data_IF_917514353094
#
_entry.id   IF_917514353094
#
_cell.length_a   1.000
_cell.length_b   1.000
_cell.length_c   1.000
_cell.angle_alpha   90.00
_cell.angle_beta   90.00
_cell.angle_gamma   90.00
#
_symmetry.space_group_name_H-M   'P 1'
#
loop_
_entity.id
_entity.type
_entity.pdbx_description
1 polymer ?
#
# COMPACT_ATOMS: atom_id res chain seq x y z
N UNK A 1 -25.69 -41.35 53.35
CA UNK A 1 -24.54 -42.60 52.96
C UNK A 1 -23.81 -41.63 52.29
N UNK A 2 -22.67 -41.08 52.43
CA UNK A 2 -21.53 -41.38 53.57
C UNK A 2 -20.57 -40.22 53.57
N UNK A 3 -19.77 -39.95 54.63
CA UNK A 3 -18.27 -39.49 54.55
C UNK A 3 -17.71 -39.13 53.36
N UNK A 4 -17.03 -37.67 53.52
CA UNK A 4 -15.35 -38.05 54.53
C UNK A 4 -15.69 -36.24 54.55
N UNK A 5 -15.29 -35.96 55.95
CA UNK A 5 -14.45 -35.49 56.17
C UNK A 5 -13.22 -34.78 55.98
N UNK A 6 -12.81 -33.52 55.11
CA UNK A 6 -11.16 -33.89 55.44
C UNK A 6 -11.13 -32.14 56.49
N UNK A 7 -10.58 -32.25 57.64
CA UNK A 7 -10.85 -31.33 58.44
C UNK A 7 -9.25 -30.69 58.03
N UNK A 8 -9.29 -30.06 57.24
CA UNK A 8 -7.74 -28.98 56.94
C UNK A 8 -8.52 -27.64 57.56
N UNK A 9 -7.47 -27.17 58.94
CA UNK A 9 -7.37 -26.56 59.75
C UNK A 9 -6.45 -25.48 59.29
N UNK A 10 -7.59 -24.50 58.28
CA UNK A 10 -6.39 -23.22 57.75
C UNK A 10 -5.85 -22.48 59.15
N UNK A 11 -4.44 -22.56 59.10
CA UNK A 11 -4.17 -21.70 60.20
C UNK A 11 -4.54 -20.19 60.21
N UNK A 12 -4.73 -19.46 61.32
CA UNK A 12 -5.13 -18.26 61.42
C UNK A 12 -4.78 -17.03 60.96
N UNK A 13 -3.72 -17.80 60.33
CA UNK A 13 -2.86 -16.39 59.85
C UNK A 13 -3.30 -16.42 58.08
N UNK A 14 -3.25 -18.15 57.45
CA UNK A 14 -3.79 -17.51 55.74
C UNK A 14 -5.58 -17.19 56.02
N UNK A 15 -6.35 -17.38 57.01
CA UNK A 15 -7.75 -16.91 56.81
C UNK A 15 -7.31 -15.06 57.30
N UNK A 16 -6.41 -15.12 57.99
CA UNK A 16 -6.06 -13.13 58.11
C UNK A 16 -5.86 -12.64 55.79
N UNK A 17 -5.18 -13.64 55.79
CA UNK A 17 -4.30 -13.25 54.77
C UNK A 17 -5.48 -12.89 53.99
N UNK A 18 -6.46 -14.09 53.76
CA UNK A 18 -7.51 -14.16 52.56
C UNK A 18 -8.43 -13.07 53.00
N UNK A 19 -8.45 -12.69 53.88
CA UNK A 19 -9.59 -11.80 54.88
C UNK A 19 -8.93 -10.24 54.20
N UNK A 20 -7.27 -9.73 54.35
CA UNK A 20 -6.58 -8.76 53.95
C UNK A 20 -6.59 -8.95 52.65
N UNK A 21 -7.01 -9.65 51.75
CA UNK A 21 -6.77 -10.36 50.31
C UNK A 21 -8.23 -9.58 49.76
N UNK A 22 -9.13 -9.88 50.35
CA UNK A 22 -10.50 -10.18 50.43
C UNK A 22 -10.96 -8.10 50.98
N UNK A 23 -10.43 -7.10 51.64
CA UNK A 23 -10.50 -6.41 52.14
C UNK A 23 -9.36 -5.57 51.53
N UNK A 24 -8.33 -5.85 50.60
CA UNK A 24 -7.98 -4.91 49.96
C UNK A 24 -8.86 -5.21 48.38
N UNK A 25 -9.53 -6.18 48.08
CA UNK A 25 -10.11 -5.79 46.92
C UNK A 25 -11.01 -5.45 46.69
N UNK A 26 -11.92 -5.48 48.18
CA UNK A 26 -13.18 -4.85 48.41
C UNK A 26 -12.44 -3.15 48.49
N UNK A 27 -11.58 -2.37 48.91
CA UNK A 27 -10.79 -0.92 49.19
C UNK A 27 -10.39 -0.40 47.81
N UNK A 28 -9.85 -1.64 46.90
CA UNK A 28 -9.32 -1.46 45.96
C UNK A 28 -10.68 -1.33 44.81
N UNK A 29 -11.85 -2.23 44.50
CA UNK A 29 -13.18 -1.81 44.13
C UNK A 29 -13.64 -0.49 44.51
N UNK A 30 -13.66 -0.45 45.55
CA UNK A 30 -14.19 0.65 46.28
C UNK A 30 -13.41 2.13 46.20
N UNK A 31 -12.24 2.15 45.50
CA UNK A 31 -11.03 2.81 45.30
C UNK A 31 -11.61 3.63 43.45
N UNK A 32 -12.29 2.17 43.02
CA UNK A 32 -12.36 2.25 41.91
C UNK A 32 -14.04 2.09 41.70
N UNK A 33 -14.45 3.19 42.35
CA UNK A 33 -15.46 4.19 41.79
C UNK A 33 -15.51 4.94 40.93
N UNK A 34 -15.95 4.30 39.72
CA UNK A 34 -15.65 4.68 38.48
C UNK A 34 -15.85 6.52 38.10
N UNK A 35 -14.40 6.63 38.28
CA UNK A 35 -14.35 8.37 37.95
C UNK A 35 -14.74 8.27 36.42
N UNK A 36 -15.86 8.93 36.20
CA UNK A 36 -16.66 9.15 35.41
C UNK A 36 -15.18 9.71 34.11
N UNK A 37 -15.28 8.57 33.48
CA UNK A 37 -13.89 8.79 32.46
C UNK A 37 -14.99 9.76 30.98
N UNK A 38 -14.13 11.29 30.95
CA UNK A 38 -15.27 12.07 29.92
C UNK A 38 -14.06 11.71 28.40
N UNK A 39 -14.65 11.44 27.64
CA UNK A 39 -14.55 11.42 26.40
C UNK A 39 -13.65 12.49 26.17
N UNK A 40 -11.97 11.93 26.05
CA UNK A 40 -11.05 12.92 25.65
C UNK A 40 -11.33 13.74 24.33
N UNK A 41 -11.49 12.53 23.41
CA UNK A 41 -11.35 12.36 21.95
C UNK A 41 -12.34 13.21 21.19
N UNK A 42 -13.56 13.68 21.71
CA UNK A 42 -14.48 14.88 21.56
C UNK A 42 -13.97 16.28 20.30
N UNK A 43 -13.11 16.92 21.33
CA UNK A 43 -12.35 18.17 20.63
C UNK A 43 -11.93 17.32 18.97
N UNK A 44 -10.90 16.33 19.03
CA UNK A 44 -10.72 15.56 17.59
C UNK A 44 -11.75 15.09 16.59
N UNK A 45 -12.83 14.44 17.28
CA UNK A 45 -13.80 14.39 16.73
C UNK A 45 -14.66 15.55 15.52
N UNK A 46 -15.08 16.36 16.64
CA UNK A 46 -14.85 18.14 15.60
C UNK A 46 -13.89 18.46 14.89
N UNK A 47 -13.18 18.47 15.11
CA UNK A 47 -11.91 18.73 14.05
C UNK A 47 -12.02 17.75 12.96
N UNK A 48 -12.35 16.73 13.20
CA UNK A 48 -12.35 15.50 11.89
C UNK A 48 -14.39 15.68 11.13
N UNK A 49 -15.27 15.67 11.77
CA UNK A 49 -15.84 16.21 11.07
C UNK A 49 -15.79 17.67 10.11
N UNK A 50 -15.66 18.37 10.87
CA UNK A 50 -14.88 20.21 10.28
C UNK A 50 -14.55 19.47 8.96
N UNK A 51 -13.20 19.42 9.49
CA UNK A 51 -12.58 18.65 8.48
C UNK A 51 -13.11 17.94 6.79
N UNK A 52 -14.06 16.95 7.80
CA UNK A 52 -15.39 15.96 6.29
C UNK A 52 -15.83 16.87 5.38
N UNK A 53 -16.52 17.99 6.21
CA UNK A 53 -17.33 18.79 5.72
C UNK A 53 -16.91 19.92 4.69
N UNK A 54 -16.16 20.17 5.59
CA UNK A 54 -15.15 21.10 4.35
C UNK A 54 -14.79 20.43 2.89
N UNK A 55 -13.77 19.11 3.45
CA UNK A 55 -13.77 18.43 2.34
C UNK A 55 -14.77 18.15 0.95
N UNK A 56 -16.08 17.77 1.18
CA UNK A 56 -17.57 17.67 0.72
C UNK A 56 -17.71 18.90 0.03
N UNK A 57 -17.47 20.06 0.92
CA UNK A 57 -17.84 21.26 -0.24
C UNK A 57 -16.95 21.87 -0.70
N UNK A 58 -15.94 21.15 -0.81
CA UNK A 58 -14.70 21.68 -1.90
C UNK A 58 -14.56 20.41 -2.88
N UNK A 59 -15.37 19.16 -2.72
CA UNK A 59 -15.58 18.26 -3.66
C UNK A 59 -16.29 18.39 -4.41
N UNK A 60 -17.45 19.19 -3.55
CA UNK A 60 -18.65 19.67 -4.40
C UNK A 60 -19.03 20.35 -5.86
N UNK A 61 -18.27 21.82 -4.82
CA UNK A 61 -17.78 22.57 -5.78
C UNK A 61 -16.71 22.82 -7.51
N UNK A 62 -15.95 21.20 -6.56
CA UNK A 62 -15.34 20.76 -8.21
C UNK A 62 -16.02 20.11 -9.07
N UNK A 63 -17.00 19.53 -8.52
CA UNK A 63 -17.96 18.45 -9.09
C UNK A 63 -18.77 19.49 -10.10
N UNK A 64 -19.09 20.45 -9.79
CA UNK A 64 -20.23 21.25 -10.01
C UNK A 64 -19.66 22.35 -11.31
N UNK A 65 -18.43 22.64 -11.38
CA UNK A 65 -17.37 23.09 -12.34
C UNK A 65 -16.73 21.88 -13.30
N UNK A 66 -16.43 20.79 -13.27
CA UNK A 66 -15.80 19.72 -13.70
C UNK A 66 -16.72 18.92 -14.47
N UNK A 67 -16.09 18.08 -15.66
CA UNK A 67 -16.53 17.02 -16.28
C UNK A 67 -15.65 16.08 -16.76
N UNK A 68 -15.69 14.95 -16.15
CA UNK A 68 -14.53 13.82 -16.35
C UNK A 68 -13.70 13.87 -17.96
N UNK A 69 -14.87 13.52 -18.63
CA UNK A 69 -15.11 13.64 -20.08
C UNK A 69 -13.76 14.92 -21.01
N UNK A 70 -13.78 15.94 -20.00
CA UNK A 70 -12.79 16.52 -20.68
C UNK A 70 -11.37 15.93 -20.16
N UNK A 71 -10.82 15.59 -19.18
CA UNK A 71 -9.66 14.39 -18.89
C UNK A 71 -9.60 13.42 -19.75
N UNK A 72 -11.03 12.67 -19.95
CA UNK A 72 -10.36 11.23 -20.98
C UNK A 72 -10.39 11.36 -22.20
N UNK A 73 -11.27 12.39 -23.00
CA UNK A 73 -11.48 13.06 -24.19
C UNK A 73 -10.78 13.86 -24.69
N UNK A 74 -10.10 14.84 -23.65
CA UNK A 74 -9.58 16.14 -24.10
C UNK A 74 -10.68 16.99 -25.27
N UNK A 75 -10.61 18.44 -25.40
CA UNK A 75 -11.53 19.10 -25.56
C UNK A 75 -10.43 20.30 -26.95
N UNK A 76 -11.14 20.93 -28.11
CA UNK A 76 -10.73 22.07 -28.39
C UNK A 76 -10.56 22.70 -28.44
N UNK A 77 -9.97 24.22 -29.08
CA UNK A 77 -9.47 25.43 -28.72
C UNK A 77 -10.97 25.84 -28.46
N UNK A 78 -12.41 25.82 -28.89
CA UNK A 78 -13.44 26.18 -28.83
C UNK A 78 -14.06 25.85 -27.25
N UNK A 79 -13.07 25.04 -26.20
CA UNK A 79 -13.68 24.80 -25.43
C UNK A 79 -14.62 23.32 -25.23
N UNK A 80 -14.98 22.52 -26.52
CA UNK A 80 -15.91 21.33 -26.87
C UNK A 80 -15.31 20.19 -26.47
N UNK A 81 -15.92 19.16 -26.16
CA UNK A 81 -15.72 17.74 -25.29
C UNK A 81 -15.42 17.14 -26.66
N UNK A 82 -14.44 16.43 -27.25
CA UNK A 82 -14.31 15.22 -28.53
C UNK A 82 -14.93 14.23 -27.91
N UNK A 83 -15.69 13.83 -28.97
CA UNK A 83 -16.82 13.03 -29.19
C UNK A 83 -18.01 12.90 -28.63
N UNK A 84 -18.62 14.13 -27.97
CA UNK A 84 -19.47 14.24 -27.18
C UNK A 84 -20.51 15.49 -27.94
N UNK A 85 -21.37 15.44 -27.48
CA UNK A 85 -22.68 16.97 -27.95
C UNK A 85 -22.49 18.09 -26.83
N UNK A 86 -22.15 19.31 -27.02
CA UNK A 86 -21.61 20.14 -26.50
C UNK A 86 -22.92 21.26 -26.23
N UNK A 87 -24.41 21.08 -26.67
CA UNK A 87 -24.73 21.87 -27.05
C UNK A 87 -24.96 22.44 -25.48
N UNK A 88 -24.72 22.14 -24.16
CA UNK A 88 -25.72 22.96 -23.22
C UNK A 88 -24.14 24.63 -22.74
N UNK A 89 -23.01 24.56 -23.60
CA UNK A 89 -21.99 25.71 -23.25
C UNK A 89 -23.01 26.92 -24.10
N UNK A 90 -23.78 26.66 -24.39
CA UNK A 90 -24.30 27.81 -25.12
C UNK A 90 -24.73 29.22 -24.00
N UNK A 91 -25.21 28.82 -23.28
CA UNK A 91 -25.49 29.83 -22.18
C UNK A 91 -24.30 30.82 -21.36
N UNK A 92 -23.41 30.64 -21.57
CA UNK A 92 -21.60 30.92 -21.65
C UNK A 92 -21.85 32.47 -22.52
N UNK A 93 -22.88 32.21 -23.54
CA UNK A 93 -22.50 33.03 -25.01
C UNK A 93 -22.76 34.71 -24.66
N UNK A 94 -23.41 35.13 -23.28
CA UNK A 94 -24.00 36.26 -23.03
C UNK A 94 -23.23 37.14 -22.26
N UNK A 95 -21.50 36.74 -22.40
CA UNK A 95 -20.38 37.73 -21.43
C UNK A 95 -19.23 37.92 -22.34
N UNK A 96 -19.12 37.47 -23.83
CA UNK A 96 -18.02 37.95 -25.21
C UNK A 96 -18.35 37.59 -25.99
N UNK A 97 -17.49 38.58 -27.33
CA UNK A 97 -18.32 38.37 -28.33
C UNK A 97 -17.91 36.97 -29.54
N UNK A 98 -17.76 36.07 -28.34
CA UNK A 98 -17.13 34.63 -29.35
C UNK A 98 -17.94 33.91 -29.26
N UNK A 99 -18.57 34.19 -30.36
CA UNK A 99 -20.01 33.28 -29.75
C UNK A 99 -20.15 32.01 -31.33
N UNK A 100 -19.03 32.07 -32.54
CA UNK A 100 -19.38 31.28 -33.40
C UNK A 100 -18.81 30.00 -33.06
N UNK A 101 -18.24 29.57 -32.06
CA UNK A 101 -17.83 27.95 -32.22
C UNK A 101 -17.74 27.09 -30.73
N UNK A 102 -18.46 27.92 -29.99
CA UNK A 102 -18.94 27.60 -28.80
C UNK A 102 -20.58 26.63 -28.51
N UNK A 103 -20.32 25.29 -28.35
CA UNK A 103 -21.28 24.51 -28.01
C UNK A 103 -21.79 23.16 -29.43
N UNK A 104 -20.49 23.48 -29.97
CA UNK A 104 -20.87 22.72 -31.39
C UNK A 104 -20.86 20.91 -30.99
N UNK A 105 -21.62 20.32 -32.20
CA UNK A 105 -21.64 18.62 -31.66
C UNK A 105 -20.03 18.14 -31.86
N UNK A 106 -19.64 17.52 -31.38
CA UNK A 106 -17.93 17.39 -31.78
C UNK A 106 -17.71 15.44 -31.67
N UNK A 107 -19.49 14.85 -31.92
CA UNK A 107 -20.13 13.12 -31.58
C UNK A 107 -18.73 12.51 -32.92
N UNK A 108 -18.85 13.19 -34.24
CA UNK A 108 -18.08 12.48 -35.04
C UNK A 108 -16.62 12.94 -35.49
N UNK A 109 -16.27 13.25 -34.19
CA UNK A 109 -15.04 13.90 -34.10
C UNK A 109 -14.45 12.89 -32.27
N UNK A 110 -14.02 12.39 -32.18
CA UNK A 110 -13.33 11.44 -30.94
C UNK A 110 -12.60 12.05 -30.66
N UNK A 111 -11.30 12.00 -31.12
CA UNK A 111 -10.05 11.71 -31.01
C UNK A 111 -9.15 13.26 -30.81
N UNK A 112 -8.65 13.68 -29.98
CA UNK A 112 -8.22 14.97 -29.80
C UNK A 112 -6.69 15.20 -30.19
N UNK A 113 -6.62 15.75 -30.93
CA UNK A 113 -4.97 16.16 -31.08
C UNK A 113 -4.51 17.55 -30.62
N UNK A 114 -3.50 17.60 -30.64
CA UNK A 114 -2.70 19.40 -30.52
C UNK A 114 -1.46 19.67 -31.43
N UNK A 115 -1.85 20.12 -32.36
CA UNK A 115 -1.01 20.64 -33.25
C UNK A 115 0.02 21.75 -32.95
N UNK A 116 1.38 22.08 -33.37
CA UNK A 116 2.03 23.02 -33.30
C UNK A 116 2.19 24.02 -34.57
N UNK A 117 1.47 25.19 -34.29
CA UNK A 117 1.14 26.44 -35.44
C UNK A 117 2.44 27.00 -35.84
N UNK A 118 2.98 26.58 -37.35
CA UNK A 118 4.24 26.78 -37.74
C UNK A 118 5.41 28.04 -37.86
N UNK A 119 4.70 29.10 -37.27
CA UNK A 119 5.00 30.74 -37.20
C UNK A 119 5.28 30.95 -35.56
N UNK A 120 4.71 29.92 -34.86
CA UNK A 120 4.85 30.64 -33.26
C UNK A 120 5.00 29.62 -32.33
N UNK A 121 5.02 29.98 -31.12
CA UNK A 121 4.98 28.91 -29.93
C UNK A 121 3.84 28.31 -29.76
N UNK A 122 2.59 28.59 -30.73
CA UNK A 122 1.62 28.37 -30.44
C UNK A 122 0.80 26.86 -30.55
N UNK A 123 0.16 26.33 -30.28
CA UNK A 123 -0.44 24.81 -30.11
C UNK A 123 -1.87 25.11 -29.81
N UNK A 124 -2.46 24.60 -31.10
CA UNK A 124 -4.03 24.09 -31.71
C UNK A 124 -4.60 22.89 -31.06
N UNK A 125 -5.89 23.18 -30.43
CA UNK A 125 -6.28 22.07 -30.11
C UNK A 125 -7.62 21.82 -31.06
N UNK A 126 -7.54 20.63 -31.30
CA UNK A 126 -8.46 19.92 -32.60
C UNK A 126 -9.50 18.75 -32.36
N UNK A 127 -10.69 18.82 -32.39
CA UNK A 127 -10.97 17.04 -32.40
C UNK A 127 -11.16 16.88 -33.79
N UNK A 128 -10.81 15.64 -33.96
CA UNK A 128 -10.90 14.59 -35.19
C UNK A 128 -11.36 13.43 -35.53
N UNK A 129 -11.96 12.78 -36.30
CA UNK A 129 -12.73 12.13 -37.14
C UNK A 129 -11.56 10.53 -36.83
N UNK A 130 -10.64 11.11 -37.48
CA UNK A 130 -9.37 10.04 -37.57
C UNK A 130 -8.06 10.75 -37.32
N UNK A 131 -6.89 9.98 -36.76
CA UNK A 131 -5.41 10.42 -36.73
C UNK A 131 -4.79 9.77 -38.06
N UNK A 132 -5.18 8.63 -38.47
CA UNK A 132 -4.59 8.56 -39.76
C UNK A 132 -4.50 9.85 -40.82
N UNK A 133 -5.77 10.72 -40.82
CA UNK A 133 -5.49 12.27 -41.77
C UNK A 133 -3.91 13.18 -41.26
N UNK A 134 -3.64 12.47 -40.24
CA UNK A 134 -1.72 13.38 -39.88
C UNK A 134 -1.13 12.58 -39.97
N UNK A 135 -0.23 12.68 -41.09
CA UNK A 135 1.34 11.91 -41.12
C UNK A 135 1.72 11.97 -39.81
N UNK A 136 1.93 10.68 -39.36
CA UNK A 136 3.30 10.97 -37.89
C UNK A 136 2.74 10.69 -36.95
N UNK A 137 1.60 10.75 -37.04
CA UNK A 137 0.56 10.60 -35.34
C UNK A 137 0.00 9.24 -35.03
N UNK A 138 -0.36 8.47 -34.24
CA UNK A 138 -1.16 7.28 -34.02
C UNK A 138 -1.88 7.79 -33.15
N UNK A 139 -2.53 6.49 -33.07
CA UNK A 139 -4.37 6.83 -31.60
C UNK A 139 -3.62 6.34 -30.83
N UNK A 140 -3.75 6.27 -29.49
CA UNK A 140 -3.50 6.12 -28.28
C UNK A 140 -5.10 6.86 -27.48
N UNK A 141 -5.79 5.66 -27.07
CA UNK A 141 -7.15 6.05 -26.12
C UNK A 141 -7.99 6.89 -27.50
N UNK A 142 -8.76 8.25 -26.40
CA UNK A 142 -8.77 8.74 -27.22
C UNK A 142 -8.29 10.27 -27.87
N UNK A 143 -6.86 10.15 -28.26
CA UNK A 143 -6.37 11.06 -28.38
C UNK A 143 -5.19 10.56 -29.51
N UNK A 144 -4.65 11.33 -30.33
CA UNK A 144 -3.54 11.04 -31.40
C UNK A 144 -2.19 11.85 -30.99
N UNK A 145 -1.29 11.02 -30.58
CA UNK A 145 0.37 11.24 -30.29
C UNK A 145 0.74 11.07 -31.47
N UNK A 146 1.65 12.36 -31.55
CA UNK A 146 2.89 12.58 -32.14
C UNK A 146 4.36 11.31 -32.38
N UNK A 147 4.39 10.27 -33.31
CA UNK A 147 5.65 9.46 -33.14
C UNK A 147 6.62 9.79 -32.72
N UNK A 148 6.73 10.70 -33.37
CA UNK A 148 8.74 11.34 -32.42
C UNK A 148 8.33 12.03 -31.30
N UNK A 149 6.58 11.87 -30.59
CA UNK A 149 7.22 12.17 -29.09
C UNK A 149 7.85 11.16 -28.44
N UNK A 150 7.73 9.61 -29.04
CA UNK A 150 8.68 8.81 -28.59
C UNK A 150 10.19 8.84 -28.50
N UNK A 151 10.67 9.59 -29.74
CA UNK A 151 12.01 10.58 -29.44
C UNK A 151 12.68 11.45 -28.31
N UNK A 152 11.55 12.10 -27.49
CA UNK A 152 11.52 13.03 -26.69
C UNK A 152 11.50 12.34 -25.31
N UNK A 153 10.52 11.82 -25.52
CA UNK A 153 9.90 10.95 -23.90
C UNK A 153 10.81 9.62 -23.76
N UNK A 154 11.59 9.19 -24.92
CA UNK A 154 12.27 8.43 -24.87
C UNK A 154 14.06 8.80 -24.37
N UNK A 155 14.10 9.53 -24.89
CA UNK A 155 15.66 10.75 -24.56
C UNK A 155 15.39 10.54 -22.68
N UNK A 156 14.52 11.56 -22.94
CA UNK A 156 14.32 11.78 -21.38
C UNK A 156 14.46 10.34 -19.85
N UNK A 157 13.27 9.26 -20.81
CA UNK A 157 12.99 8.46 -19.78
C UNK A 157 14.58 7.14 -20.33
N UNK A 158 14.91 7.43 -21.20
CA UNK A 158 16.09 6.73 -21.61
C UNK A 158 17.36 6.99 -20.55
N UNK A 159 17.18 8.10 -20.10
CA UNK A 159 18.54 8.80 -19.62
C UNK A 159 18.33 8.48 -18.00
N UNK A 160 17.16 8.19 -17.69
CA UNK A 160 16.73 7.90 -16.34
C UNK A 160 16.90 6.00 -16.52
N UNK A 161 16.75 5.59 -17.47
CA UNK A 161 16.26 4.14 -17.18
C UNK A 161 14.90 3.10 -16.72
N UNK A 162 14.11 4.04 -16.64
CA UNK A 162 12.93 3.75 -16.67
C UNK A 162 11.95 3.47 -17.44
N UNK A 163 12.65 3.58 -18.63
CA UNK A 163 11.39 3.06 -19.90
C UNK A 163 11.82 1.89 -20.16
N UNK A 164 12.46 1.49 -19.87
CA UNK A 164 13.45 -0.10 -20.38
C UNK A 164 12.52 -1.06 -19.26
N UNK A 165 12.86 -0.39 -17.94
CA UNK A 165 11.92 -0.60 -16.56
C UNK A 165 11.15 -1.31 -16.46
N UNK A 166 9.80 0.13 -17.42
CA UNK A 166 8.51 0.15 -16.72
C UNK A 166 8.01 -1.15 -18.45
N UNK A 167 8.54 -0.67 -19.61
CA UNK A 167 8.11 -1.51 -20.97
C UNK A 167 8.53 -2.43 -20.30
N UNK A 168 9.53 -3.22 -19.81
CA UNK A 168 9.60 -4.63 -19.62
C UNK A 168 8.88 -5.26 -18.22
N UNK A 169 8.32 -4.59 -17.34
CA UNK A 169 7.21 -4.92 -16.14
C UNK A 169 6.27 -4.45 -16.93
N UNK A 170 5.63 -3.53 -17.83
CA UNK A 170 4.36 -4.19 -18.09
C UNK A 170 4.02 -4.78 -19.26
N UNK A 171 5.18 -5.41 -19.67
CA UNK A 171 4.92 -6.36 -20.56
C UNK A 171 4.91 -8.01 -20.10
N UNK A 172 5.67 -7.95 -18.96
CA UNK A 172 6.31 -8.71 -18.03
C UNK A 172 4.52 -9.17 -16.68
N UNK A 173 3.95 -7.62 -16.53
CA UNK A 173 2.33 -7.65 -15.69
C UNK A 173 1.21 -8.24 -16.70
N UNK A 174 1.25 -7.70 -17.73
CA UNK A 174 0.64 -8.29 -18.97
C UNK A 174 0.63 -9.94 -19.34
N UNK A 175 1.17 -10.50 -19.48
CA UNK A 175 2.03 -11.66 -19.60
C UNK A 175 1.14 -12.89 -18.11
N UNK A 176 1.96 -12.11 -16.94
CA UNK A 176 1.90 -13.08 -15.80
C UNK A 176 0.77 -12.25 -14.75
N UNK A 177 -0.18 -11.49 -15.13
CA UNK A 177 -1.32 -10.82 -13.83
C UNK A 177 -1.62 -12.14 -13.44
N UNK A 178 -1.68 -12.93 -14.25
CA UNK A 178 -3.26 -14.18 -13.55
C UNK A 178 -1.57 -15.10 -12.23
N UNK A 179 -1.01 -15.16 -12.76
CA UNK A 179 0.63 -15.82 -11.68
C UNK A 179 0.25 -14.91 -10.55
N UNK A 180 0.66 -13.36 -10.64
CA UNK A 180 0.72 -12.70 -9.50
C UNK A 180 -0.51 -12.77 -8.63
N UNK A 181 -1.74 -12.88 -9.15
CA UNK A 181 -3.28 -13.06 -8.63
C UNK A 181 -2.61 -14.09 -7.67
N UNK A 182 -2.30 -15.23 -8.13
CA UNK A 182 -2.64 -16.47 -7.76
C UNK A 182 -1.55 -16.78 -6.69
N UNK A 183 -0.55 -16.18 -6.75
CA UNK A 183 0.57 -15.78 -5.68
C UNK A 183 0.22 -14.84 -4.58
N UNK A 184 -0.34 -13.93 -4.75
CA UNK A 184 -1.34 -12.93 -4.04
C UNK A 184 -1.98 -13.91 -2.78
N UNK A 185 -2.93 -14.51 -4.00
CA UNK A 185 -4.04 -15.26 -3.02
C UNK A 185 -3.17 -16.03 -2.22
N UNK A 186 -2.32 -17.15 -2.38
CA UNK A 186 -1.60 -18.01 -2.04
C UNK A 186 -0.69 -17.35 -0.43
N UNK A 187 -0.08 -16.18 -1.05
CA UNK A 187 0.34 -15.34 0.32
C UNK A 187 -0.45 -15.19 1.05
N UNK A 188 -2.07 -14.43 0.61
CA UNK A 188 -2.82 -14.19 1.60
C UNK A 188 -3.73 -15.48 2.67
N UNK A 189 -3.60 -16.11 2.35
CA UNK A 189 -3.93 -17.75 2.29
C UNK A 189 -2.92 -18.30 3.15
N UNK A 190 -1.48 -18.44 3.26
CA UNK A 190 -0.19 -18.97 3.86
C UNK A 190 -0.89 -17.60 5.00
N UNK A 191 -0.70 -16.46 4.60
CA UNK A 191 -0.68 -15.25 6.04
C UNK A 191 -1.80 -15.19 7.11
N UNK A 192 -3.32 -15.91 6.54
CA UNK A 192 -4.04 -16.35 7.05
C UNK A 192 -3.73 -17.80 8.00
N UNK A 193 -2.65 -18.45 7.32
CA UNK A 193 -3.01 -19.96 7.82
C UNK A 193 -1.90 -19.54 9.29
N UNK A 194 -1.02 -18.82 8.89
CA UNK A 194 0.03 -18.19 9.80
C UNK A 194 -0.37 -17.83 11.22
N UNK A 195 -1.45 -17.25 11.15
CA UNK A 195 -2.13 -16.41 11.87
C UNK A 195 -3.00 -17.66 12.62
N UNK A 196 -3.75 -18.38 12.15
CA UNK A 196 -4.23 -19.42 12.60
C UNK A 196 -2.89 -20.33 13.51
N UNK A 197 -2.12 -20.76 12.76
CA UNK A 197 -1.02 -21.72 12.95
C UNK A 197 -0.38 -21.36 14.27
N UNK A 198 -0.12 -19.63 14.64
CA UNK A 198 -0.07 -19.04 15.94
C UNK A 198 -0.55 -19.38 17.21
N UNK A 199 -2.43 -20.05 16.74
CA UNK A 199 -3.12 -20.33 17.91
C UNK A 199 -2.29 -21.36 18.33
N UNK A 200 -2.08 -22.41 18.02
CA UNK A 200 -1.53 -23.70 18.35
C UNK A 200 -0.26 -23.99 18.67
N UNK A 201 0.75 -23.20 18.62
CA UNK A 201 1.93 -23.68 18.65
C UNK A 201 3.51 -22.20 18.57
N UNK A 202 1.96 -20.95 18.95
CA UNK A 202 2.58 -19.69 19.31
C UNK A 202 4.74 -20.14 20.15
N UNK A 203 4.73 -20.52 20.89
CA UNK A 203 6.27 -20.81 21.50
C UNK A 203 7.15 -21.29 20.58
N UNK A 204 6.69 -22.19 19.45
CA UNK A 204 7.48 -22.92 18.71
C UNK A 204 7.50 -21.90 17.13
N UNK A 205 6.27 -20.97 17.07
CA UNK A 205 6.54 -20.40 15.66
C UNK A 205 7.92 -19.14 16.31
N UNK A 206 7.48 -18.32 17.02
CA UNK A 206 8.26 -17.69 17.62
C UNK A 206 9.89 -17.75 17.60
N UNK A 207 10.43 -19.68 17.94
CA UNK A 207 11.33 -19.95 17.71
C UNK A 207 12.04 -20.22 16.52
N UNK A 208 11.01 -20.66 15.34
CA UNK A 208 11.05 -20.82 14.31
C UNK A 208 11.66 -19.33 13.52
N UNK A 209 10.31 -18.15 13.77
CA UNK A 209 10.46 -16.63 13.42
C UNK A 209 12.44 -16.46 13.47
N UNK A 210 12.23 -16.74 14.71
CA UNK A 210 13.56 -16.15 15.68
C UNK A 210 15.33 -16.86 14.79
N UNK A 211 15.27 -18.04 14.87
CA UNK A 211 16.20 -19.43 14.51
C UNK A 211 16.01 -18.81 12.83
N UNK A 212 15.02 -19.19 12.50
CA UNK A 212 14.58 -18.93 10.86
C UNK A 212 15.62 -17.16 10.18
N UNK A 213 15.10 -16.48 11.11
CA UNK A 213 15.69 -15.12 10.62
C UNK A 213 17.33 -15.19 10.40
N UNK A 214 17.91 -15.73 12.11
CA UNK A 214 19.33 -15.60 12.23
C UNK A 214 19.33 -16.84 11.09
N UNK A 215 19.21 -18.15 10.68
CA UNK A 215 19.49 -18.83 9.50
C UNK A 215 19.57 -17.93 8.08
N UNK A 216 18.70 -17.42 7.94
CA UNK A 216 18.47 -16.60 6.65
C UNK A 216 19.69 -15.68 6.97
N UNK A 217 20.27 -14.66 7.58
CA UNK A 217 21.01 -13.64 7.62
C UNK A 217 22.34 -14.58 7.52
N UNK A 218 22.65 -15.39 8.00
CA UNK A 218 23.50 -16.10 7.82
C UNK A 218 24.16 -17.05 6.80
N UNK A 219 22.84 -17.57 6.11
CA UNK A 219 23.34 -17.74 5.06
C UNK A 219 23.37 -17.15 3.97
N UNK A 220 22.01 -15.72 3.45
CA UNK A 220 22.82 -14.82 3.22
C UNK A 220 23.94 -13.98 2.95
N UNK A 221 23.92 -13.93 3.97
CA UNK A 221 25.91 -13.45 4.49
C UNK A 221 26.78 -14.57 3.92
N UNK A 222 26.30 -15.85 4.31
CA UNK A 222 27.48 -16.64 3.85
C UNK A 222 27.76 -16.73 2.03
N UNK A 223 26.51 -16.15 1.61
CA UNK A 223 26.18 -17.01 -0.05
C UNK A 223 26.73 -15.54 -0.55
N UNK A 224 26.45 -14.21 -0.23
CA UNK A 224 27.49 -13.13 -0.71
C UNK A 224 28.63 -13.11 -0.29
N UNK A 225 28.97 -13.96 0.41
CA UNK A 225 30.87 -13.90 0.59
C UNK A 225 31.68 -14.76 -0.32
N UNK A 226 30.74 -15.90 -0.37
CA UNK A 226 30.90 -17.18 -1.14
C UNK A 226 31.06 -16.52 -2.61
N UNK A 227 29.88 -15.73 -3.47
CA UNK A 227 29.88 -15.09 -4.66
C UNK A 227 30.72 -14.22 -4.60
N UNK A 228 31.20 -13.24 -3.98
CA UNK A 228 32.92 -12.58 -3.93
C UNK A 228 33.76 -13.33 -3.74
N UNK A 229 33.93 -14.45 -3.27
CA UNK A 229 35.40 -15.53 -3.00
C UNK A 229 35.25 -16.17 -4.63
N UNK A 230 34.37 -16.33 -5.12
CA UNK A 230 34.37 -17.60 -6.80
C UNK A 230 34.99 -16.56 -7.57
N UNK A 231 34.66 -15.01 -7.64
CA UNK A 231 35.54 -14.27 -8.41
C UNK A 231 37.04 -13.78 -8.52
N UNK A 232 37.71 -14.43 -7.17
CA UNK A 232 39.45 -13.87 -6.87
C UNK A 232 39.68 -15.52 -7.03
N UNK A 233 41.18 -15.55 -7.57
CA UNK A 233 42.20 -16.75 -7.44
C UNK A 233 42.83 -16.69 -6.36
N UNK A 234 42.81 -17.39 -5.27
CA UNK A 234 43.72 -17.48 -4.39
C UNK A 234 42.95 -16.70 -2.72
N UNK A 235 43.08 -17.95 -1.33
CA UNK A 235 42.93 -17.69 -0.17
C UNK A 235 41.53 -18.64 -0.17
N UNK A 236 41.12 -19.89 -0.16
CA UNK A 236 40.33 -20.50 0.71
C UNK A 236 40.55 -21.91 1.06
N UNK A 237 42.19 -22.09 1.42
CA UNK A 237 42.07 -23.55 2.02
C UNK A 237 41.34 -24.16 3.38
N UNK A 238 40.90 -23.60 3.81
CA UNK A 238 40.12 -23.98 5.04
C UNK A 238 38.32 -24.25 4.85
N UNK A 239 37.84 -24.02 3.62
CA UNK A 239 36.50 -24.10 2.87
C UNK A 239 35.99 -25.07 2.40
N UNK A 240 37.30 -25.62 1.73
CA UNK A 240 37.32 -26.61 0.37
C UNK A 240 36.88 -28.03 0.95
N UNK A 241 36.42 -28.65 1.77
CA UNK A 241 36.03 -30.06 1.89
C UNK A 241 34.30 -29.65 2.23
N UNK A 242 33.67 -28.55 2.99
CA UNK A 242 31.86 -28.44 2.66
C UNK A 242 31.85 -28.14 1.45
N UNK A 243 32.50 -27.47 0.94
CA UNK A 243 32.25 -26.96 -0.55
C UNK A 243 31.66 -28.03 -1.58
N UNK A 244 33.14 -28.70 -1.96
CA UNK A 244 33.07 -29.67 -2.83
C UNK A 244 31.89 -31.09 -2.70
N UNK A 245 30.85 -30.82 -1.61
CA UNK A 245 29.72 -31.42 -1.22
C UNK A 245 28.93 -30.82 -2.12
N UNK A 246 28.51 -29.74 -1.46
CA UNK A 246 27.61 -28.51 -2.28
C UNK A 246 27.53 -28.40 -3.72
N UNK A 247 28.61 -28.11 -4.01
CA UNK A 247 29.49 -27.97 -5.86
C UNK A 247 28.56 -29.57 -6.32
N UNK A 248 28.83 -30.77 -5.83
CA UNK A 248 28.73 -31.90 -6.35
C UNK A 248 27.06 -32.31 -6.17
N UNK A 249 26.16 -32.21 -5.27
CA UNK A 249 24.92 -31.50 -5.28
C UNK A 249 24.28 -30.89 -6.65
N UNK A 250 24.71 -29.83 -6.94
CA UNK A 250 24.33 -28.96 -8.02
C UNK A 250 24.58 -28.91 -9.22
N UNK A 251 25.70 -29.81 -9.13
CA UNK A 251 26.38 -30.12 -10.25
C UNK A 251 25.45 -31.00 -11.18
N UNK A 252 24.92 -32.35 -10.63
CA UNK A 252 23.74 -33.04 -10.71
C UNK A 252 22.60 -32.56 -11.43
N UNK A 253 22.39 -31.27 -11.31
CA UNK A 253 21.06 -30.32 -11.57
C UNK A 253 21.15 -29.63 -12.79
N UNK A 254 22.89 -29.30 -13.08
CA UNK A 254 23.23 -28.16 -14.50
C UNK A 254 22.94 -29.57 -15.52
N UNK A 255 23.87 -30.26 -15.47
CA UNK A 255 23.91 -31.39 -16.89
C UNK A 255 22.46 -31.66 -17.54
N UNK A 256 21.60 -31.44 -16.70
CA UNK A 256 20.03 -32.05 -17.58
C UNK A 256 19.44 -31.10 -18.56
N UNK A 257 20.71 -29.33 -18.98
CA UNK A 257 20.05 -28.94 -19.91
C UNK A 257 21.07 -28.02 -20.67
N UNK A 258 22.14 -28.78 -21.10
CA UNK A 258 22.73 -27.68 -21.72
C UNK A 258 22.75 -28.25 -22.97
N UNK A 259 22.98 -27.32 -24.47
CA UNK A 259 22.63 -27.36 -25.66
C UNK A 259 22.51 -26.02 -26.21
N UNK A 260 23.13 -25.48 -26.12
CA UNK A 260 23.18 -24.09 -27.57
C UNK A 260 24.68 -23.05 -27.10
N UNK A 261 25.68 -22.59 -27.68
CA UNK A 261 27.06 -22.42 -28.06
C UNK A 261 27.30 -21.59 -27.39
N UNK A 262 28.11 -20.31 -26.72
CA UNK A 262 28.99 -19.55 -26.06
C UNK A 262 29.60 -18.79 -26.85
N UNK A 263 29.06 -17.89 -27.88
CA UNK A 263 29.94 -16.71 -28.93
C UNK A 263 29.41 -15.08 -28.28
N UNK A 264 28.50 -15.07 -27.62
CA UNK A 264 27.92 -13.80 -27.36
C UNK A 264 27.29 -13.21 -26.06
N UNK A 265 28.50 -13.13 -25.22
CA UNK A 265 28.21 -12.76 -24.21
C UNK A 265 29.05 -11.01 -24.15
N UNK A 266 28.39 -10.14 -24.05
CA UNK A 266 28.66 -8.42 -23.46
C UNK A 266 29.63 -8.64 -22.27
N UNK A 267 30.49 -7.61 -22.74
CA UNK A 267 31.20 -7.26 -21.18
C UNK A 267 30.38 -6.96 -20.46
N UNK A 268 30.10 -7.17 -19.38
CA UNK A 268 29.03 -7.16 -17.96
C UNK A 268 29.81 -7.32 -16.75
N UNK A 269 31.13 -7.89 -16.59
CA UNK A 269 31.81 -8.27 -15.62
C UNK A 269 32.68 -7.70 -15.16
N UNK A 270 33.10 -6.54 -15.05
CA UNK A 270 34.12 -5.68 -14.57
C UNK A 270 33.90 -4.43 -13.99
N UNK A 271 32.47 -4.04 -13.85
CA UNK A 271 31.77 -3.07 -13.03
C UNK A 271 31.25 -3.33 -12.02
N UNK A 272 31.13 -4.92 -11.55
CA UNK A 272 30.10 -5.43 -10.36
C UNK A 272 30.72 -6.00 -9.20
N UNK A 273 32.16 -6.27 -9.13
CA UNK A 273 32.86 -6.57 -8.03
C UNK A 273 32.89 -5.52 -6.84
N UNK A 274 33.08 -4.18 -7.01
CA UNK A 274 33.22 -3.44 -6.09
C UNK A 274 31.50 -3.00 -5.26
N UNK A 275 30.77 -3.27 -6.03
CA UNK A 275 29.28 -3.04 -5.71
C UNK A 275 29.28 -4.19 -4.55
N UNK A 276 29.50 -5.74 -4.80
CA UNK A 276 29.55 -6.98 -4.27
C UNK A 276 30.42 -6.74 -2.97
N UNK A 277 31.02 -6.49 -2.88
CA UNK A 277 31.97 -6.36 -1.53
C UNK A 277 31.31 -5.37 -0.69
N UNK A 278 30.94 -4.15 -0.94
CA UNK A 278 30.01 -3.16 -0.46
C UNK A 278 28.66 -4.30 0.35
N UNK A 279 27.97 -4.69 -0.56
CA UNK A 279 26.63 -5.35 -0.16
C UNK A 279 27.28 -6.16 1.05
N UNK A 280 28.29 -7.31 0.51
CA UNK A 280 28.32 -8.23 1.65
C UNK A 280 28.85 -7.28 2.77
N UNK A 281 30.08 -6.23 2.93
CA UNK A 281 30.46 -5.59 4.36
C UNK A 281 28.56 -5.25 4.99
N UNK A 282 27.74 -4.48 3.89
CA UNK A 282 26.53 -4.17 4.91
C UNK A 282 25.76 -5.70 5.23
N UNK A 283 25.63 -6.10 4.88
CA UNK A 283 25.05 -7.67 5.35
C UNK A 283 25.61 -8.31 6.43
N UNK A 284 27.35 -8.17 6.40
CA UNK A 284 27.13 -8.52 7.57
C UNK A 284 27.02 -7.87 8.97
N UNK A 285 27.36 -6.25 8.92
CA UNK A 285 26.86 -5.34 10.10
C UNK A 285 25.55 -5.94 10.15
N UNK A 286 24.50 -5.96 9.71
CA UNK A 286 23.39 -6.05 9.83
C UNK A 286 22.84 -7.70 10.58
N UNK A 287 23.86 -8.48 10.00
CA UNK A 287 23.48 -9.95 10.94
C UNK A 287 23.85 -9.59 11.74
N UNK A 288 25.41 -8.82 12.32
CA UNK A 288 26.38 -8.91 13.63
C UNK A 288 24.73 -8.22 14.62
N UNK A 289 24.52 -7.00 14.05
CA UNK A 289 23.35 -5.94 14.91
C UNK A 289 22.28 -7.00 15.52
N UNK A 290 21.48 -7.75 14.46
CA UNK A 290 20.39 -8.56 14.38
C UNK A 290 20.85 -9.17 15.87
N UNK A 291 21.93 -10.30 15.60
CA UNK A 291 22.42 -11.38 16.23
C UNK A 291 22.73 -10.83 17.80
N UNK A 292 23.11 -9.78 18.01
CA UNK A 292 23.23 -8.95 19.33
C UNK A 292 22.13 -8.55 20.03
N UNK A 293 21.32 -8.31 19.05
CA UNK A 293 19.85 -7.81 19.42
C UNK A 293 18.95 -8.85 20.51
N UNK A 294 18.87 -10.12 19.53
CA UNK A 294 18.59 -11.16 19.96
C UNK A 294 18.89 -11.93 21.35
N UNK A 295 20.35 -11.61 21.50
CA UNK A 295 20.95 -12.30 21.96
C UNK A 295 21.08 -11.10 23.50
N UNK A 296 21.07 -10.04 23.35
CA UNK A 296 20.62 -9.27 24.44
C UNK A 296 19.15 -9.43 24.76
N UNK A 297 18.39 -9.79 24.42
CA UNK A 297 16.48 -9.64 24.56
C UNK A 297 16.47 -11.28 24.85
N UNK A 298 17.34 -12.54 24.66
CA UNK A 298 16.87 -13.73 25.01
C UNK A 298 16.34 -13.72 26.41
N UNK A 299 16.31 -13.08 27.47
CA UNK A 299 15.70 -12.81 28.76
C UNK A 299 14.09 -12.31 28.74
N UNK A 300 13.88 -11.30 27.76
CA UNK A 300 13.40 -10.78 27.26
C UNK A 300 11.59 -11.70 26.39
N UNK A 301 12.37 -12.36 25.73
CA UNK A 301 11.53 -13.51 25.01
C UNK A 301 10.75 -14.47 25.42
N UNK A 302 11.18 -14.81 26.90
CA UNK A 302 10.53 -15.49 27.37
C UNK A 302 9.21 -14.90 28.08
N UNK A 303 9.27 -13.47 28.25
CA UNK A 303 8.12 -12.86 28.60
C UNK A 303 6.89 -12.59 27.06
N UNK A 304 7.83 -12.50 26.25
CA UNK A 304 7.11 -11.73 24.99
C UNK A 304 6.04 -13.45 24.48
N UNK A 305 6.93 -14.70 25.16
CA UNK A 305 6.52 -15.91 24.79
C UNK A 305 5.02 -16.12 25.12
N UNK A 306 4.87 -16.04 26.81
CA UNK A 306 3.90 -16.29 27.62
C UNK A 306 2.44 -15.08 28.14
N UNK A 307 3.27 -13.61 26.89
CA UNK A 307 2.34 -12.70 26.32
C UNK A 307 1.60 -13.55 24.82
N UNK A 308 2.13 -13.52 24.13
CA UNK A 308 1.23 -14.43 22.91
C UNK A 308 0.58 -15.65 23.38
N UNK A 309 1.07 -16.25 24.13
CA UNK A 309 0.26 -17.43 24.59
C UNK A 309 -1.09 -17.15 24.74
N UNK A 310 -0.95 -16.05 25.82
CA UNK A 310 -2.23 -15.05 26.54
C UNK A 310 -2.84 -14.39 25.68
N UNK A 311 -2.44 -14.07 24.97
CA UNK A 311 -3.03 -13.29 23.41
C UNK A 311 -3.53 -14.40 22.34
N UNK A 312 -3.14 -15.65 22.00
CA UNK A 312 -3.30 -16.65 21.53
C UNK A 312 -4.91 -17.14 22.24
N UNK A 313 -4.99 -17.30 23.47
CA UNK A 313 -6.07 -17.67 24.30
C UNK A 313 -7.22 -16.59 23.89
N UNK A 314 -6.83 -15.32 23.78
CA UNK A 314 -7.87 -14.45 23.80
C UNK A 314 -8.16 -14.60 22.09
N UNK A 315 -7.52 -14.45 21.63
CA UNK A 315 -8.16 -14.67 20.11
C UNK A 315 -8.43 -16.08 19.88
N UNK A 316 -8.33 -17.34 20.14
CA UNK A 316 -8.82 -18.64 20.54
C UNK A 316 -10.48 -17.93 20.68
N UNK A 317 -11.21 -17.47 21.52
CA UNK A 317 -12.38 -16.91 22.44
C UNK A 317 -13.11 -16.21 21.72
N UNK A 318 -12.23 -15.69 21.11
CA UNK A 318 -13.05 -14.50 19.86
C UNK A 318 -12.88 -14.64 18.38
N UNK A 319 -13.33 -15.60 17.75
CA UNK A 319 -12.41 -16.02 16.52
C UNK A 319 -12.77 -14.87 15.16
N UNK A 320 -13.85 -14.00 15.42
CA UNK A 320 -13.96 -12.99 14.40
C UNK A 320 -13.30 -12.05 14.76
N UNK A 321 -12.06 -12.04 15.74
CA UNK A 321 -11.13 -10.25 15.48
C UNK A 321 -10.43 -10.82 14.75
N UNK A 322 -9.77 -12.11 14.12
CA UNK A 322 -9.53 -12.32 12.73
C UNK A 322 -9.96 -11.88 11.69
N UNK A 323 -11.04 -11.43 11.35
CA UNK A 323 -11.95 -10.74 10.03
C UNK A 323 -12.03 -9.92 10.28
N UNK A 324 -11.20 -9.00 11.26
CA UNK A 324 -11.03 -7.44 11.56
C UNK A 324 -10.29 -6.80 10.43
N UNK A 325 -8.84 -7.58 10.09
CA UNK A 325 -7.73 -6.71 8.78
C UNK A 325 -7.91 -6.79 7.87
N UNK A 326 -9.31 -7.89 7.46
CA UNK A 326 -9.99 -7.89 6.00
C UNK A 326 -10.69 -7.20 5.43
N UNK A 327 -11.87 -6.75 7.00
CA UNK A 327 -12.74 -5.88 6.96
C UNK A 327 -11.51 -4.27 6.76
N UNK A 328 -10.54 -3.54 7.41
CA UNK A 328 -9.74 -2.75 7.31
C UNK A 328 -9.15 -2.53 5.67
N UNK A 329 -8.84 -3.66 5.04
CA UNK A 329 -8.19 -3.37 4.01
C UNK A 329 -9.46 -3.60 2.74
N UNK A 330 -10.70 -3.84 3.01
CA UNK A 330 -11.80 -3.36 2.11
C UNK A 330 -12.24 -2.30 2.66
N UNK A 331 -11.86 -1.49 3.62
CA UNK A 331 -12.41 0.47 3.66
C UNK A 331 -11.16 1.14 3.18
N UNK A 332 -9.75 0.24 3.51
CA UNK A 332 -8.82 1.30 2.77
C UNK A 332 -9.00 1.45 1.13
N UNK A 333 -9.29 0.24 0.79
CA UNK A 333 -9.71 -0.26 -0.94
C UNK A 333 -10.60 0.75 -1.36
N UNK A 334 -12.02 0.60 -0.31
CA UNK A 334 -13.01 1.73 -0.75
C UNK A 334 -12.50 3.09 -0.95
N UNK A 335 -11.92 3.69 0.28
CA UNK A 335 -11.03 4.86 0.62
C UNK A 335 -10.30 5.61 -0.80
N UNK A 336 -9.28 4.55 -1.47
CA UNK A 336 -8.38 4.64 -2.33
C UNK A 336 -9.14 4.34 -3.77
N UNK A 337 -10.11 4.06 -4.05
CA UNK A 337 -10.74 4.23 -4.92
C UNK A 337 -11.70 5.72 -5.15
N UNK A 338 -12.30 5.89 -4.04
CA UNK A 338 -12.94 7.24 -3.92
C UNK A 338 -11.95 7.99 -4.14
N UNK A 339 -11.22 8.25 -3.70
CA UNK A 339 -9.94 9.39 -3.66
C UNK A 339 -9.78 9.69 -5.38
N UNK A 340 -9.20 8.53 -5.84
CA UNK A 340 -8.86 8.23 -7.35
C UNK A 340 -10.42 9.12 -8.23
N UNK A 341 -11.20 8.69 -7.81
CA UNK A 341 -12.88 8.72 -8.53
C UNK A 341 -12.36 10.62 -8.48
N UNK A 342 -12.63 10.98 -7.23
CA UNK A 342 -12.76 12.82 -6.45
C UNK A 342 -11.26 13.18 -7.26
N UNK A 343 -10.25 12.47 -7.24
CA UNK A 343 -8.81 13.32 -8.16
C UNK A 343 -9.49 13.45 -9.70
N UNK A 344 -10.27 12.52 -10.80
CA UNK A 344 -10.46 13.03 -12.00
C UNK A 344 -11.50 14.07 -11.82
N UNK A 345 -12.37 14.14 -10.64
CA UNK A 345 -13.17 15.55 -11.09
C UNK A 345 -12.50 16.31 -10.70
N UNK A 346 -11.50 16.62 -9.87
CA UNK A 346 -10.71 17.87 -9.39
C UNK A 346 -9.76 17.96 -10.70
N UNK A 347 -9.52 17.34 -11.26
CA UNK A 347 -8.33 17.26 -12.58
C UNK A 347 -9.16 17.68 -13.76
N UNK A 348 -10.49 17.64 -13.92
CA UNK A 348 -11.46 17.82 -14.98
C UNK A 348 -12.14 19.33 -14.08
N UNK A 349 -12.27 19.64 -13.18
CA UNK A 349 -12.82 21.10 -12.59
C UNK A 349 -12.08 22.24 -13.70
N UNK A 350 -13.08 23.01 -14.08
CA UNK A 350 -12.00 24.54 -14.55
C UNK A 350 -13.06 25.46 -14.84
N UNK A 351 -13.01 26.92 -15.09
CA UNK A 351 -14.02 27.96 -15.41
C UNK A 351 -13.20 28.21 -16.89
N UNK A 352 -14.42 28.26 -17.80
CA UNK A 352 -14.07 28.71 -19.24
C UNK A 352 -13.75 29.99 -19.37
N UNK A 353 -12.23 30.05 -19.25
CA UNK A 353 -11.89 32.07 -20.03
C UNK A 353 -11.35 31.88 -21.14
N UNK A 354 -11.65 32.95 -21.95
CA UNK A 354 -11.16 33.24 -23.14
C UNK A 354 -9.56 33.49 -23.05
N UNK A 355 -8.85 33.18 -23.67
CA UNK A 355 -7.28 33.51 -23.36
C UNK A 355 -6.74 34.70 -24.72
N UNK A 356 -7.42 34.46 -25.96
CA UNK A 356 -7.45 34.86 -27.24
C UNK A 356 -8.78 34.62 -28.27
N UNK A 357 -8.72 35.40 -29.00
CA UNK A 357 -10.18 35.34 -30.02
C UNK A 357 -10.06 33.99 -30.38
N UNK A 358 -11.16 33.37 -29.84
CA UNK A 358 -12.05 32.38 -29.98
C UNK A 358 -10.71 30.98 -29.45
N UNK A 359 -10.05 31.17 -28.63
CA UNK A 359 -9.85 30.09 -28.06
C UNK A 359 -9.51 30.78 -26.55
N UNK A 360 -10.27 29.31 -25.66
CA UNK A 360 -10.70 28.95 -24.48
C UNK A 360 -10.22 28.19 -23.74
N UNK A 361 -9.64 28.32 -22.67
CA UNK A 361 -9.62 27.24 -21.62
C UNK A 361 -10.03 27.02 -20.85
N UNK A 362 -9.72 25.83 -20.11
CA UNK A 362 -10.50 25.88 -18.79
C UNK A 362 -9.60 26.33 -17.41
N UNK A 363 -9.39 27.33 -17.22
CA UNK A 363 -8.52 27.82 -15.90
C UNK A 363 -9.52 27.57 -14.26
N UNK A 364 -8.48 27.13 -13.34
CA UNK A 364 -8.51 26.35 -12.64
C UNK A 364 -8.28 27.71 -11.45
N UNK A 365 -9.31 27.68 -10.53
CA UNK A 365 -9.33 28.84 -9.71
C UNK A 365 -8.36 28.42 -8.22
N UNK A 366 -7.77 29.45 -7.29
CA UNK A 366 -7.39 28.84 -6.28
C UNK A 366 -7.89 27.91 -5.22
N UNK A 367 -9.19 28.10 -5.13
CA UNK A 367 -9.79 27.06 -4.81
C UNK A 367 -9.82 25.61 -5.16
N UNK A 368 -9.59 25.66 -6.44
CA UNK A 368 -9.50 24.51 -7.59
C UNK A 368 -8.44 23.85 -6.67
N UNK A 369 -7.46 24.39 -6.79
CA UNK A 369 -5.85 24.20 -6.41
C UNK A 369 -5.55 23.04 -5.47
N UNK A 370 -6.24 24.63 -4.47
CA UNK A 370 -6.00 24.14 -3.01
C UNK A 370 -6.65 22.87 -2.98
N UNK A 371 -8.05 22.54 -3.38
CA UNK A 371 -8.58 21.32 -3.43
C UNK A 371 -7.91 19.75 -3.51
N UNK A 372 -7.20 20.32 -4.49
CA UNK A 372 -5.97 18.76 -5.10
C UNK A 372 -4.83 18.23 -3.85
N UNK A 373 -4.96 19.02 -3.11
CA UNK A 373 -3.56 19.58 -1.75
C UNK A 373 -4.62 19.03 -0.23
N UNK A 374 -5.60 19.39 -0.39
CA UNK A 374 -6.39 19.31 0.20
C UNK A 374 -6.95 17.83 0.53
N UNK A 375 -7.95 17.25 -0.81
CA UNK A 375 -8.45 15.65 -1.28
C UNK A 375 -7.04 14.95 -0.76
N UNK A 376 -6.04 15.25 -0.90
CA UNK A 376 -4.51 14.29 -1.25
C UNK A 376 -4.29 13.85 0.71
N UNK A 377 -4.67 14.98 1.30
CA UNK A 377 -4.14 15.10 2.58
C UNK A 377 -5.48 14.20 3.26
N UNK A 378 -6.56 14.30 2.83
CA UNK A 378 -7.63 13.97 3.22
C UNK A 378 -7.99 12.19 3.18
N UNK A 379 -7.48 11.64 1.90
CA UNK A 379 -6.99 9.93 1.81
C UNK A 379 -6.20 9.76 2.71
N UNK A 380 -5.28 10.44 3.31
CA UNK A 380 -4.05 10.20 4.30
C UNK A 380 -4.99 10.29 6.15
N UNK A 381 -5.76 11.35 6.10
CA UNK A 381 -6.31 11.17 7.24
C UNK A 381 -7.65 10.22 7.24
N UNK A 382 -8.34 9.66 6.22
CA UNK A 382 -9.00 8.87 6.24
C UNK A 382 -8.66 7.60 6.29
N UNK A 383 -7.35 7.25 6.13
CA UNK A 383 -6.88 5.94 5.93
C UNK A 383 -6.59 5.40 8.10
N UNK A 384 -5.74 6.58 8.10
CA UNK A 384 -5.42 6.84 9.52
C UNK A 384 -6.55 6.54 10.47
N UNK A 385 -8.13 7.03 10.51
CA UNK A 385 -9.26 7.33 10.75
C UNK A 385 -10.03 5.38 11.04
N UNK A 386 -9.59 4.86 9.57
CA UNK A 386 -9.92 3.52 9.57
C UNK A 386 -9.06 3.01 10.31
N UNK A 387 -7.26 3.04 10.37
CA UNK A 387 -6.75 2.22 11.07
C UNK A 387 -7.13 2.02 13.10
N UNK A 388 -7.34 3.57 13.19
CA UNK A 388 -7.72 4.45 14.85
C UNK A 388 -9.16 3.53 15.02
N UNK A 389 -9.95 3.00 13.95
CA UNK A 389 -11.35 2.37 14.45
C UNK A 389 -11.15 0.82 14.69
N UNK A 390 -9.98 0.28 14.01
CA UNK A 390 -9.72 -1.38 14.01
C UNK A 390 -8.80 -1.25 14.97
N UNK A 391 -7.91 -0.25 15.89
CA UNK A 391 -7.51 -0.15 17.25
C UNK A 391 -8.20 0.07 17.93
N UNK A 392 -9.82 0.63 18.30
CA UNK A 392 -10.38 0.64 18.95
C UNK A 392 -11.44 -0.10 18.97
N UNK A 393 -11.79 -0.86 18.12
CA UNK A 393 -12.60 -2.33 18.02
C UNK A 393 -11.91 -3.47 18.70
N UNK A 394 -10.64 -3.87 18.21
CA UNK A 394 -9.77 -4.89 18.95
C UNK A 394 -9.59 -4.71 20.33
N UNK A 395 -9.09 -3.29 20.78
CA UNK A 395 -8.63 -3.18 21.80
C UNK A 395 -10.02 -3.26 23.16
N UNK A 396 -11.66 -2.78 22.46
CA UNK A 396 -12.38 -2.59 23.24
C UNK A 396 -13.17 -4.67 23.49
N UNK A 397 -12.87 -4.91 22.19
CA UNK A 397 -13.06 -6.50 22.16
C UNK A 397 -11.98 -7.43 23.63
N UNK A 398 -10.59 -7.04 23.58
CA UNK A 398 -10.09 -7.56 24.25
C UNK A 398 -9.98 -7.31 25.39
N UNK A 399 -10.44 -6.33 26.32
CA UNK A 399 -10.90 -5.59 27.20
C UNK A 399 -12.25 -6.21 27.83
N UNK A 400 -13.46 -6.07 26.43
CA UNK A 400 -14.28 -7.14 27.21
C UNK A 400 -14.11 -8.75 27.55
N UNK A 401 -13.23 -9.32 26.76
CA UNK A 401 -13.19 -10.44 26.83
C UNK A 401 -12.41 -10.65 28.31
N UNK A 402 -11.38 -9.74 28.68
CA UNK A 402 -10.54 -9.87 30.24
C UNK A 402 -11.46 -9.62 30.73
N UNK A 403 -12.04 -8.89 31.41
CA UNK A 403 -13.22 -8.84 32.20
C UNK A 403 -14.40 -9.37 32.64
N UNK A 404 -14.28 -9.98 31.71
CA UNK A 404 -15.59 -11.42 31.52
C UNK A 404 -15.19 -12.35 32.63
N UNK A 405 -16.12 -12.57 33.45
CA UNK A 405 -15.84 -13.64 34.59
C UNK A 405 -16.13 -14.72 34.44
N UNK A 406 -17.29 -15.05 33.08
CA UNK A 406 -17.18 -16.30 32.30
C UNK A 406 -17.15 -16.34 31.15
N UNK A 407 -16.57 -16.85 30.39
CA UNK A 407 -15.78 -17.32 29.34
C UNK A 407 -16.88 -17.82 28.07
N UNK A 408 -17.17 -18.22 28.65
CA UNK A 408 -18.14 -19.03 27.62
C UNK A 408 -19.65 -18.44 27.44
N UNK A 409 -19.83 -17.59 28.09
CA UNK A 409 -21.01 -16.55 27.86
C UNK A 409 -20.71 -15.33 26.80
N UNK A 410 -19.36 -15.60 26.18
CA UNK A 410 -19.18 -14.75 25.45
C UNK A 410 -19.86 -14.71 23.83
N UNK A 411 -21.21 -14.50 23.90
CA UNK A 411 -21.89 -13.80 22.35
C UNK A 411 -20.87 -13.29 21.71
N UNK A 412 -21.57 -12.21 20.24
CA UNK A 412 -20.50 -12.34 18.80
C UNK A 412 -20.02 -10.57 19.86
N UNK A 413 -18.63 -10.30 19.85
CA UNK A 413 -18.70 -9.25 20.60
C UNK A 413 -18.54 -8.03 19.42
N UNK A 414 -19.67 -7.54 19.12
CA UNK A 414 -19.61 -6.32 17.77
C UNK A 414 -20.62 -5.28 18.18
N UNK A 415 -21.55 -5.78 19.80
CA UNK A 415 -21.83 -4.16 20.20
C UNK A 415 -21.74 -4.13 21.87
#
# INVERSE_FOLDING_TARGET
MGSSISNDKVQPSEVNKFKDFQKSESEDSEKCKAKSRTSTDVCFLIVFIVFLTALICFLAYCVFNGDIFRTINGYDDCGNICGRNNKNLKHLDNKSNASQCLGTSKVNEPYHIVLRQSSSKEFNRLCISDCSLYEGYRKFFNRCMPNKSQTVVNTIFSRTGLSNFFTEVSEDFQICWTEICYLCLIALVLSSLLLVLFRYLVGVVVWIVLLGSLAACLIGTILLWCVNTLQGPQYGALWYPFFNFFRILWKHSKDANDGMPSSLLPDVDVRKSDTYLVFAILATIVTVIISLIIFVMRNRIKLVVQLFEEAGKAIAAMPILLLEPILTFIFLGVTIALWFYFCLWIESSGTLTETRANVFYYKKDGWMKFTRWYNFFGMLWMAQFIIGCQHMVIAGAVSIWYFKRNKASLGTPFL
#
